data_IF_123082494805
#
_entry.id   IF_123082494805
#
_cell.length_a   1.000
_cell.length_b   1.000
_cell.length_c   1.000
_cell.angle_alpha   90.00
_cell.angle_beta   90.00
_cell.angle_gamma   90.00
#
_symmetry.space_group_name_H-M   'P 1'
#
loop_
_entity.id
_entity.type
_entity.pdbx_description
1 polymer ?
#
# COMPACT_ATOMS: atom_id res chain seq x y z
N UNK A 1 -82.83 45.09 4.31
CA UNK A 1 -81.56 45.46 4.67
C UNK A 1 -80.67 44.33 5.06
N UNK A 2 -79.96 44.03 3.92
CA UNK A 2 -78.92 42.91 3.33
C UNK A 2 -78.04 43.34 3.93
N UNK A 3 -76.87 42.74 4.85
CA UNK A 3 -75.81 42.13 5.28
C UNK A 3 -74.96 41.46 4.43
N UNK A 4 -74.04 41.74 4.11
CA UNK A 4 -72.89 41.30 2.74
C UNK A 4 -71.69 40.77 4.16
N UNK A 5 -71.56 39.73 3.83
CA UNK A 5 -70.46 38.81 4.97
C UNK A 5 -69.53 38.94 3.86
N UNK A 6 -68.05 39.52 4.64
CA UNK A 6 -66.74 39.93 4.27
C UNK A 6 -65.64 39.06 4.06
N UNK A 7 -65.67 37.70 3.71
CA UNK A 7 -64.78 36.71 3.67
C UNK A 7 -63.06 36.95 3.37
N UNK A 8 -62.66 37.28 4.55
CA UNK A 8 -61.01 37.60 4.65
C UNK A 8 -60.45 36.17 4.20
N UNK A 9 -59.48 36.03 3.25
CA UNK A 9 -58.84 35.03 2.95
C UNK A 9 -57.45 35.19 3.28
N UNK A 10 -56.99 34.19 4.33
CA UNK A 10 -56.01 34.21 5.29
C UNK A 10 -54.81 33.55 3.94
N UNK A 11 -53.69 34.22 3.27
CA UNK A 11 -52.55 34.19 2.36
C UNK A 11 -51.61 33.12 3.85
N UNK A 12 -51.58 32.30 3.62
CA UNK A 12 -50.42 31.37 4.54
C UNK A 12 -48.88 31.39 3.30
N UNK A 13 -48.05 32.39 3.82
CA UNK A 13 -46.73 32.31 3.09
C UNK A 13 -45.94 31.06 3.72
N UNK A 14 -45.85 30.31 2.64
CA UNK A 14 -45.35 29.06 2.94
C UNK A 14 -43.31 29.63 2.59
N UNK A 15 -42.59 29.92 3.80
CA UNK A 15 -40.96 29.95 4.10
C UNK A 15 -40.44 28.72 3.58
N UNK A 16 -40.49 28.52 2.40
CA UNK A 16 -39.12 27.12 1.95
C UNK A 16 -37.79 27.53 2.66
N UNK A 17 -37.44 26.59 3.34
CA UNK A 17 -35.77 26.79 4.15
C UNK A 17 -35.00 25.87 2.84
N UNK A 18 -34.61 26.65 2.03
CA UNK A 18 -33.43 25.75 1.37
C UNK A 18 -32.10 25.42 2.27
N UNK A 19 -31.84 24.11 2.72
CA UNK A 19 -30.61 23.69 3.34
C UNK A 19 -30.15 23.50 2.36
N UNK A 20 -28.95 24.68 2.24
CA UNK A 20 -27.75 24.58 1.37
C UNK A 20 -26.48 23.44 2.03
N UNK A 21 -26.83 22.31 1.16
CA UNK A 21 -26.05 21.36 1.38
C UNK A 21 -24.53 21.72 0.73
N UNK A 22 -23.66 22.42 2.02
CA UNK A 22 -22.62 22.60 1.77
C UNK A 22 -21.31 21.87 1.49
N UNK A 23 -20.66 21.29 0.09
CA UNK A 23 -19.89 20.18 0.10
C UNK A 23 -18.71 20.07 1.07
N UNK A 24 -18.94 18.90 1.81
CA UNK A 24 -17.40 18.44 3.03
C UNK A 24 -16.60 18.87 1.95
N UNK A 25 -15.51 19.97 2.40
CA UNK A 25 -14.17 20.07 2.20
C UNK A 25 -13.23 18.58 1.97
N UNK A 26 -13.11 18.01 0.58
CA UNK A 26 -11.79 16.71 0.04
C UNK A 26 -10.85 17.64 1.20
N UNK A 27 -11.02 16.65 2.16
CA UNK A 27 -9.83 16.05 3.27
C UNK A 27 -8.48 15.78 2.16
N UNK A 28 -7.39 16.62 2.24
CA UNK A 28 -6.33 15.86 1.06
C UNK A 28 -5.95 14.80 1.92
N UNK A 29 -5.69 13.40 1.53
CA UNK A 29 -5.04 12.32 2.39
C UNK A 29 -3.79 12.72 2.52
N UNK A 30 -3.31 12.44 3.99
CA UNK A 30 -2.02 11.99 4.55
C UNK A 30 -1.19 11.31 3.84
N UNK A 31 0.21 11.94 3.93
CA UNK A 31 1.70 10.74 3.68
C UNK A 31 1.56 9.92 4.25
N UNK A 32 1.28 9.14 5.28
CA UNK A 32 0.98 8.40 5.63
C UNK A 32 0.02 7.13 5.47
N UNK A 33 -0.97 7.81 4.92
CA UNK A 33 -1.92 7.20 4.54
C UNK A 33 -1.87 6.92 2.60
N UNK A 34 -1.17 7.53 2.07
CA UNK A 34 -0.70 7.41 0.82
C UNK A 34 0.64 6.59 0.98
N UNK A 35 1.13 6.18 1.65
CA UNK A 35 2.33 5.30 1.79
C UNK A 35 1.90 3.88 2.14
N UNK A 36 0.74 3.96 3.12
CA UNK A 36 0.46 2.62 3.46
C UNK A 36 -0.72 2.26 2.56
N UNK A 37 -1.44 2.79 1.84
CA UNK A 37 -2.32 2.30 0.57
C UNK A 37 -1.18 1.86 -0.81
N UNK A 38 0.28 2.07 -1.08
CA UNK A 38 0.68 1.97 -1.81
C UNK A 38 1.72 0.58 -1.82
N UNK A 39 1.64 0.60 -0.42
CA UNK A 39 2.06 -0.95 0.84
C UNK A 39 1.46 -2.07 0.10
N UNK A 40 0.10 -1.35 0.81
CA UNK A 40 -1.13 -2.24 0.27
C UNK A 40 -1.12 -3.14 -1.28
N UNK A 41 -1.03 -2.19 -1.97
CA UNK A 41 -1.48 -2.44 -3.38
C UNK A 41 -0.03 -3.40 -3.85
N UNK A 42 1.34 -2.91 -3.25
CA UNK A 42 2.26 -3.94 -3.63
C UNK A 42 2.15 -5.22 -3.22
N UNK A 43 1.59 -5.00 -1.82
CA UNK A 43 1.37 -6.36 -1.28
C UNK A 43 0.50 -7.32 -2.01
N UNK A 44 -0.30 -6.74 -2.44
CA UNK A 44 -1.67 -7.50 -3.29
C UNK A 44 -0.99 -8.15 -4.67
N UNK A 45 -0.35 -7.16 -5.09
CA UNK A 45 0.34 -7.49 -6.46
C UNK A 45 1.72 -8.82 -5.99
N UNK A 46 2.19 -8.51 -5.31
CA UNK A 46 3.62 -9.54 -4.61
C UNK A 46 2.86 -11.09 -4.31
N UNK A 47 1.94 -10.89 -3.56
CA UNK A 47 1.55 -12.05 -2.69
C UNK A 47 0.40 -12.65 -4.32
N UNK A 48 -0.14 -11.81 -4.67
CA UNK A 48 -0.83 -12.64 -6.52
C UNK A 48 0.11 -13.18 -7.05
N UNK A 49 1.01 -12.61 -7.22
CA UNK A 49 2.49 -12.93 -8.64
C UNK A 49 3.06 -14.49 -7.96
N UNK A 50 3.22 -14.46 -6.23
CA UNK A 50 3.66 -15.76 -5.82
C UNK A 50 2.54 -17.05 -5.44
N UNK A 51 1.63 -16.43 -5.62
CA UNK A 51 0.62 -17.34 -5.40
C UNK A 51 0.19 -18.14 -6.76
N UNK A 52 0.37 -17.20 -8.24
CA UNK A 52 0.33 -17.31 -9.79
C UNK A 52 1.28 -18.53 -10.17
N UNK A 53 2.44 -18.49 -9.48
CA UNK A 53 4.10 -18.26 -9.55
C UNK A 53 4.42 -19.68 -8.97
N UNK A 54 3.44 -20.65 -8.09
CA UNK A 54 3.47 -21.76 -7.69
C UNK A 54 3.81 -22.84 -8.01
N UNK A 55 5.16 -23.71 -7.59
CA UNK A 55 5.87 -24.49 -8.41
C UNK A 55 7.03 -24.25 -9.42
N UNK A 56 7.11 -22.80 -9.17
CA UNK A 56 8.04 -22.13 -10.64
C UNK A 56 9.11 -20.83 -9.80
N UNK A 57 9.53 -21.75 -8.40
CA UNK A 57 10.00 -19.97 -7.67
C UNK A 57 11.47 -20.60 -7.67
N UNK A 58 11.79 -21.80 -8.25
CA UNK A 58 13.51 -22.20 -8.60
C UNK A 58 13.91 -21.64 -10.23
N UNK A 59 12.86 -21.11 -10.87
CA UNK A 59 13.04 -20.64 -11.97
C UNK A 59 13.33 -18.79 -12.17
N UNK A 60 14.70 -18.89 -12.67
CA UNK A 60 15.23 -18.04 -13.43
C UNK A 60 15.77 -17.44 -14.68
N UNK A 61 15.94 -16.78 -15.04
CA UNK A 61 16.48 -16.36 -16.76
C UNK A 61 17.54 -16.63 -17.29
N UNK A 62 18.52 -16.94 -16.23
CA UNK A 62 19.67 -17.05 -16.36
C UNK A 62 20.64 -17.42 -14.80
N UNK A 63 21.41 -17.22 -15.41
CA UNK A 63 22.93 -17.41 -14.48
C UNK A 63 23.08 -16.19 -13.84
N UNK A 64 23.39 -15.99 -12.51
CA UNK A 64 24.32 -14.73 -12.02
C UNK A 64 22.57 -14.09 -11.54
N UNK A 65 21.64 -14.30 -11.66
CA UNK A 65 20.54 -13.64 -12.13
C UNK A 65 19.36 -13.91 -10.66
N UNK A 66 18.67 -13.07 -9.80
CA UNK A 66 17.46 -13.84 -8.41
C UNK A 66 16.54 -15.10 -9.32
N UNK A 67 16.24 -16.24 -8.98
CA UNK A 67 14.91 -17.17 -9.41
C UNK A 67 14.11 -16.18 -8.63
N UNK A 68 12.50 -17.11 -9.23
CA UNK A 68 11.08 -16.18 -8.83
C UNK A 68 10.73 -15.89 -7.58
N UNK A 69 11.38 -17.21 -6.83
CA UNK A 69 11.39 -17.20 -5.29
C UNK A 69 12.40 -16.35 -4.55
N UNK A 70 13.50 -16.27 -5.00
CA UNK A 70 14.17 -15.27 -3.77
C UNK A 70 14.06 -13.73 -4.12
N UNK A 71 13.84 -13.28 -5.65
CA UNK A 71 12.89 -12.34 -5.46
C UNK A 71 11.76 -11.54 -4.35
N UNK A 72 10.68 -12.85 -4.39
CA UNK A 72 9.70 -12.71 -3.21
C UNK A 72 10.31 -12.63 -1.83
N UNK A 73 11.34 -13.61 -1.90
CA UNK A 73 12.33 -13.47 -0.52
C UNK A 73 12.60 -11.93 -0.08
N UNK A 74 13.33 -11.47 -1.19
CA UNK A 74 13.90 -10.42 -0.82
C UNK A 74 12.69 -9.25 -0.42
N UNK A 75 11.57 -9.30 -1.22
CA UNK A 75 10.98 -8.55 -0.56
C UNK A 75 10.43 -8.24 0.72
N UNK A 76 9.96 -9.77 1.09
CA UNK A 76 9.58 -10.04 2.86
C UNK A 76 10.70 -9.58 3.69
N UNK A 77 12.39 -9.31 3.13
CA UNK A 77 13.07 -9.59 4.06
C UNK A 77 13.52 -7.71 3.78
N UNK A 78 13.26 -6.95 2.99
CA UNK A 78 13.41 -5.77 2.26
C UNK A 78 12.15 -4.79 3.70
N UNK A 79 11.03 -5.40 3.81
CA UNK A 79 9.63 -4.67 4.16
C UNK A 79 10.23 -5.47 5.63
N UNK A 80 10.96 -5.96 5.92
CA UNK A 80 11.64 -6.01 7.88
C UNK A 80 12.35 -4.94 8.03
N UNK A 81 13.51 -5.01 6.89
CA UNK A 81 14.78 -4.14 7.04
C UNK A 81 14.03 -2.48 7.37
N UNK A 82 13.04 -2.33 6.23
CA UNK A 82 12.51 -1.18 6.26
C UNK A 82 12.10 -0.65 7.91
N UNK A 83 10.72 -1.63 8.42
CA UNK A 83 9.92 -1.34 9.34
C UNK A 83 11.47 -0.86 10.48
N UNK A 84 12.21 -2.08 10.71
CA UNK A 84 12.74 -1.67 12.29
C UNK A 84 13.77 -0.27 11.44
N UNK A 85 14.23 -0.26 10.68
CA UNK A 85 14.56 1.23 10.40
C UNK A 85 13.39 2.44 10.86
N UNK A 86 12.63 2.24 10.56
CA UNK A 86 11.77 3.48 10.75
C UNK A 86 11.49 2.94 12.41
N UNK A 87 11.56 2.10 12.80
CA UNK A 87 10.94 1.94 14.52
C UNK A 87 12.19 2.33 15.24
N UNK A 88 13.16 2.40 14.75
CA UNK A 88 14.68 2.37 15.47
C UNK A 88 15.03 1.32 15.93
N UNK A 89 14.55 -0.04 15.93
CA UNK A 89 14.54 -1.16 16.33
C UNK A 89 15.75 -1.87 15.60
N UNK A 90 16.95 -1.24 14.76
CA UNK A 90 17.85 -1.73 13.90
C UNK A 90 17.08 -2.63 12.59
N UNK A 91 18.20 -3.39 11.92
CA UNK A 91 17.68 -3.69 10.92
C UNK A 91 16.93 -5.16 11.22
N UNK A 92 15.31 -5.04 11.66
CA UNK A 92 14.44 -6.28 11.71
C UNK A 92 14.48 -7.26 10.78
N UNK A 93 14.71 -8.53 10.67
CA UNK A 93 14.77 -9.28 10.17
C UNK A 93 16.36 -9.79 9.57
N UNK A 94 17.07 -10.66 10.07
CA UNK A 94 18.13 -11.24 9.67
C UNK A 94 17.31 -12.11 8.23
N UNK A 95 18.16 -12.57 7.20
CA UNK A 95 17.91 -13.45 6.44
C UNK A 95 17.36 -14.78 7.15
N UNK A 96 16.23 -14.68 7.35
CA UNK A 96 16.00 -16.34 7.65
C UNK A 96 15.83 -17.26 6.64
N UNK A 97 16.03 -18.31 6.68
CA UNK A 97 16.17 -19.55 5.56
C UNK A 97 14.90 -19.02 4.50
N UNK A 98 15.18 -19.31 3.36
CA UNK A 98 14.18 -18.55 2.43
C UNK A 98 12.75 -19.58 2.19
N UNK A 99 11.51 -19.08 2.41
CA UNK A 99 10.51 -19.53 2.49
C UNK A 99 10.12 -20.09 0.74
N UNK A 100 10.08 -21.64 1.09
CA UNK A 100 10.00 -21.92 -0.41
C UNK A 100 8.82 -22.66 -0.79
N UNK A 101 7.79 -23.12 0.70
CA UNK A 101 6.34 -23.40 0.69
C UNK A 101 5.33 -22.09 -0.06
N UNK A 102 4.62 -22.37 -1.20
CA UNK A 102 4.07 -21.43 -1.68
C UNK A 102 2.82 -20.21 -0.66
N UNK A 103 1.90 -21.33 -0.29
CA UNK A 103 1.03 -20.34 0.68
C UNK A 103 1.58 -19.96 2.30
N UNK A 104 2.72 -19.97 2.56
CA UNK A 104 3.90 -19.77 3.32
C UNK A 104 4.53 -18.56 2.96
N UNK A 105 4.66 -18.39 1.97
CA UNK A 105 5.48 -16.95 1.30
C UNK A 105 4.46 -16.33 0.67
N UNK A 106 3.65 -16.79 0.31
CA UNK A 106 1.95 -15.42 0.06
C UNK A 106 1.53 -15.04 1.65
N UNK A 107 1.67 -15.62 2.60
CA UNK A 107 1.70 -15.15 3.88
C UNK A 107 2.77 -14.17 4.58
N UNK A 108 3.80 -14.81 4.47
CA UNK A 108 4.77 -13.80 4.74
C UNK A 108 5.07 -12.82 3.75
N UNK A 109 4.75 -12.65 2.62
CA UNK A 109 4.66 -11.09 1.92
C UNK A 109 3.72 -10.34 2.34
N UNK A 110 2.70 -11.00 2.62
CA UNK A 110 1.20 -10.54 3.33
C UNK A 110 1.55 -9.94 4.73
N UNK A 111 2.05 -9.98 5.52
CA UNK A 111 2.14 -9.95 6.64
C UNK A 111 3.48 -9.21 6.91
N UNK A 112 4.53 -9.00 6.22
CA UNK A 112 5.61 -7.95 6.18
C UNK A 112 5.14 -6.50 5.86
N UNK A 113 4.44 -6.92 4.68
CA UNK A 113 3.50 -5.42 4.48
C UNK A 113 2.25 -5.19 5.45
N UNK A 114 1.33 -5.55 5.37
CA UNK A 114 0.36 -5.26 6.85
C UNK A 114 1.53 -4.75 8.33
N UNK A 115 2.75 -5.58 8.64
CA UNK A 115 3.79 -5.05 9.32
C UNK A 115 4.41 -3.67 9.14
N UNK A 116 4.69 -2.65 7.92
CA UNK A 116 5.31 -1.67 7.48
C UNK A 116 4.08 -1.30 7.26
N UNK A 117 3.32 -1.37 6.81
CA UNK A 117 1.73 -0.59 6.84
C UNK A 117 1.51 0.11 8.46
N UNK A 118 1.79 -0.48 9.14
CA UNK A 118 1.33 -0.40 10.56
C UNK A 118 2.38 0.71 11.49
N UNK A 119 3.70 0.20 10.84
CA UNK A 119 4.01 1.12 11.45
C UNK A 119 4.41 2.43 10.23
N UNK A 120 4.13 2.44 9.62
CA UNK A 120 3.92 3.71 8.63
C UNK A 120 2.96 4.55 9.32
N UNK A 121 1.68 4.15 9.09
CA UNK A 121 0.37 4.73 9.79
C UNK A 121 0.78 5.28 11.29
N UNK A 122 1.40 4.54 12.00
CA UNK A 122 1.82 4.92 13.04
C UNK A 122 3.08 6.05 13.40
N UNK A 123 3.82 6.72 12.41
CA UNK A 123 4.32 7.95 12.33
C UNK A 123 3.56 9.13 12.54
N UNK A 124 4.08 10.37 13.24
CA UNK A 124 4.04 11.61 12.96
C UNK A 124 4.63 12.15 11.79
N UNK A 125 4.00 13.92 11.53
CA UNK A 125 4.41 14.54 10.74
C UNK A 125 5.75 14.61 10.97
N UNK A 126 6.35 14.98 12.14
CA UNK A 126 7.60 14.73 12.42
C UNK A 126 8.94 13.87 12.17
N UNK A 127 8.00 12.82 12.51
CA UNK A 127 8.68 11.36 12.41
C UNK A 127 9.15 11.21 11.37
N UNK A 128 8.11 11.30 9.72
CA UNK A 128 8.35 11.33 8.20
C UNK A 128 9.48 12.20 7.92
N UNK A 129 9.95 13.64 8.58
CA UNK A 129 11.13 14.14 8.72
C UNK A 129 12.60 13.49 9.22
N UNK A 130 12.59 12.98 10.58
CA UNK A 130 13.90 12.35 11.30
C UNK A 130 14.67 11.93 10.49
N UNK A 131 15.56 12.04 10.73
CA UNK A 131 16.73 11.38 9.76
C UNK A 131 16.44 9.79 10.09
N UNK A 132 17.57 8.93 9.07
CA UNK A 132 17.49 7.45 8.95
C UNK A 132 18.53 6.89 8.04
N UNK A 133 19.14 5.82 8.63
CA UNK A 133 20.21 4.87 7.17
C UNK A 133 19.74 4.21 6.91
N UNK A 134 19.44 4.15 5.85
CA UNK A 134 18.99 3.00 4.95
C UNK A 134 20.06 2.12 3.60
N UNK A 135 20.24 0.93 3.41
CA UNK A 135 21.34 0.55 3.05
C UNK A 135 23.08 1.86 3.02
N UNK A 136 23.01 1.86 4.26
CA UNK A 136 24.59 3.35 4.16
C UNK A 136 24.18 4.82 3.94
N UNK A 137 22.99 4.49 3.15
CA UNK A 137 22.78 6.17 2.51
C UNK A 137 21.66 6.60 3.62
N UNK A 138 21.94 8.19 3.88
CA UNK A 138 21.56 8.81 4.47
C UNK A 138 19.70 9.27 4.10
N UNK A 139 18.39 9.29 4.72
CA UNK A 139 17.65 9.31 4.35
C UNK A 139 16.44 10.49 5.38
N UNK A 140 15.91 10.97 4.56
CA UNK A 140 14.48 11.33 5.95
C UNK A 140 13.64 9.50 6.02
N UNK A 141 13.00 9.05 7.65
CA UNK A 141 12.05 8.11 6.95
C UNK A 141 10.84 8.30 5.78
N UNK A 142 10.51 9.28 5.28
CA UNK A 142 9.45 9.12 4.26
C UNK A 142 10.78 8.94 2.74
N UNK A 143 11.38 9.22 3.11
CA UNK A 143 12.44 9.49 1.96
C UNK A 143 13.02 8.07 1.78
N UNK A 144 12.93 7.05 3.06
CA UNK A 144 13.26 5.79 3.10
C UNK A 144 12.56 4.61 2.47
N UNK A 145 11.09 5.11 2.87
CA UNK A 145 10.05 4.61 2.80
C UNK A 145 10.29 4.72 0.83
N UNK A 146 9.73 6.05 0.50
CA UNK A 146 9.73 6.37 -1.04
C UNK A 146 10.90 5.85 -1.84
N UNK A 147 12.10 5.64 -1.12
CA UNK A 147 13.04 4.46 -2.09
C UNK A 147 13.48 3.68 -2.34
N UNK A 148 12.40 2.48 -0.98
CA UNK A 148 12.30 1.08 -0.81
C UNK A 148 11.24 0.94 -1.89
N UNK A 149 10.15 1.71 -2.15
CA UNK A 149 9.10 1.40 -2.63
C UNK A 149 9.54 1.59 -4.41
N UNK A 150 10.13 2.47 -4.55
CA UNK A 150 10.79 2.47 -5.94
C UNK A 150 11.51 1.38 -6.39
N UNK A 151 12.47 0.67 -5.64
CA UNK A 151 12.86 -0.57 -5.74
C UNK A 151 12.06 -1.92 -5.74
N UNK A 152 11.08 -1.74 -4.89
CA UNK A 152 10.35 -3.47 -5.08
C UNK A 152 9.42 -2.66 -6.28
N UNK A 153 9.11 -1.63 -6.59
CA UNK A 153 8.33 -1.24 -8.23
C UNK A 153 9.15 -2.20 -9.09
N UNK A 154 10.55 -1.77 -9.55
CA UNK A 154 11.61 -2.50 -10.13
C UNK A 154 11.53 -4.04 -10.04
N UNK A 155 11.53 -4.17 -9.13
CA UNK A 155 11.78 -5.70 -8.55
C UNK A 155 10.00 -6.39 -9.00
N UNK A 156 9.16 -5.50 -8.76
CA UNK A 156 7.33 -5.93 -9.57
C UNK A 156 7.65 -6.07 -10.47
N UNK A 157 7.97 -5.08 -11.49
CA UNK A 157 8.30 -5.03 -12.60
C UNK A 157 8.56 -6.57 -13.51
N UNK A 158 10.30 -6.78 -12.51
CA UNK A 158 10.53 -8.00 -12.74
C UNK A 158 10.16 -9.40 -12.67
N UNK A 159 9.11 -9.57 -11.54
CA UNK A 159 8.25 -10.50 -11.20
C UNK A 159 7.12 -10.84 -12.34
N UNK A 160 7.10 -9.86 -13.13
CA UNK A 160 5.85 -10.00 -13.92
C UNK A 160 6.23 -10.23 -15.51
N UNK A 161 7.53 -9.66 -15.71
CA UNK A 161 8.41 -10.16 -16.30
C UNK A 161 8.67 -12.08 -16.69
N UNK A 162 8.96 -12.40 -15.31
CA UNK A 162 9.14 -13.77 -14.83
C UNK A 162 7.98 -14.73 -15.27
N UNK A 163 6.43 -13.93 -14.77
CA UNK A 163 5.83 -14.77 -15.14
C UNK A 163 5.56 -14.97 -16.49
N UNK A 164 5.25 -13.97 -17.35
CA UNK A 164 4.95 -13.76 -18.91
C UNK A 164 5.79 -14.46 -19.47
N UNK A 165 6.99 -14.98 -19.31
CA UNK A 165 8.00 -15.80 -19.52
C UNK A 165 8.09 -17.50 -19.68
N UNK A 166 7.11 -17.42 -18.57
CA UNK A 166 6.69 -18.60 -17.81
C UNK A 166 5.39 -19.06 -18.57
N UNK A 167 4.72 -18.53 -19.30
CA UNK A 167 3.70 -18.26 -19.74
C UNK A 167 2.01 -18.06 -18.28
N UNK A 168 3.01 -17.36 -17.35
CA UNK A 168 1.68 -17.01 -16.53
C UNK A 168 0.86 -15.65 -16.24
N UNK A 169 -0.07 -15.40 -16.45
CA UNK A 169 -0.31 -13.83 -16.91
C UNK A 169 -0.46 -13.17 -15.08
N UNK A 170 -0.45 -12.51 -15.26
CA UNK A 170 -0.42 -11.55 -13.66
C UNK A 170 -1.85 -11.55 -13.01
N UNK A 171 -2.46 -12.02 -12.66
CA UNK A 171 -3.55 -11.97 -11.48
C UNK A 171 -4.80 -10.46 -12.14
N UNK A 172 -4.05 -9.38 -11.83
CA UNK A 172 -4.80 -8.16 -12.44
C UNK A 172 -4.55 -7.60 -14.06
N UNK A 173 -3.83 -8.63 -14.68
CA UNK A 173 -3.70 -8.43 -16.11
C UNK A 173 -5.28 -9.20 -16.88
N UNK A 174 -5.91 -8.67 -16.99
CA UNK A 174 -7.29 -8.92 -17.95
C UNK A 174 -7.21 -8.72 -19.35
#
# INVERSE_FOLDING_TARGET
MSMKTIRTKTMASAVAIAAALSPAPLRAETTQAALSREAGTLSDKFAGLARVMAGKYDWKPGEGVRSVGDVFNLIVTENGLLAGTLTGAGPGGGRGAPVVEPDLLQAALKTSYASLQKVIEGLSDADLKAPVKLFGKDFTKEGAVRYLFADQHEHLGQSIAYARSNGVVPPWSK
#
